data_IF_809879998311
#
_entry.id   IF_809879998311
#
_cell.length_a   1.000
_cell.length_b   1.000
_cell.length_c   1.000
_cell.angle_alpha   90.00
_cell.angle_beta   90.00
_cell.angle_gamma   90.00
#
_symmetry.space_group_name_H-M   'P 1'
#
loop_
_entity.id
_entity.type
_entity.pdbx_description
1 polymer ?
#
# COMPACT_ATOMS: atom_id res chain seq x y z
N UNK A 1 -15.07 -1.46 -32.75
CA UNK A 1 -14.22 -2.25 -31.26
C UNK A 1 -14.75 -1.41 -30.25
N UNK A 2 -15.66 -2.06 -29.05
CA UNK A 2 -15.77 -1.22 -28.45
C UNK A 2 -14.72 -1.19 -27.50
N UNK A 3 -14.53 -0.40 -26.54
CA UNK A 3 -13.57 0.19 -25.52
C UNK A 3 -14.64 -0.65 -23.70
N UNK A 4 -14.10 -1.60 -23.57
CA UNK A 4 -14.40 -1.99 -21.96
C UNK A 4 -13.86 -1.12 -21.08
N UNK A 5 -14.68 -0.40 -20.39
CA UNK A 5 -14.36 0.65 -19.39
C UNK A 5 -15.20 0.98 -18.77
N UNK A 6 -16.69 0.03 -18.26
CA UNK A 6 -18.08 0.15 -17.25
C UNK A 6 -18.06 -1.22 -16.95
N UNK A 7 -17.50 -1.50 -15.24
CA UNK A 7 -18.05 -2.92 -14.64
C UNK A 7 -18.02 -2.13 -13.65
N UNK A 8 -18.38 -1.41 -12.80
CA UNK A 8 -18.73 -1.23 -11.25
C UNK A 8 -20.17 -0.31 -11.19
N UNK A 9 -21.30 -1.04 -11.59
CA UNK A 9 -22.78 -0.72 -11.52
C UNK A 9 -23.40 -1.46 -10.66
N UNK A 10 -23.94 -1.29 -9.53
CA UNK A 10 -24.68 -1.73 -7.97
C UNK A 10 -26.01 -2.51 -9.08
N UNK A 11 -25.99 -3.77 -8.94
CA UNK A 11 -27.02 -3.84 -9.39
C UNK A 11 -28.15 -4.97 -8.64
N UNK A 12 -29.33 -5.16 -8.71
CA UNK A 12 -30.12 -4.68 -7.94
C UNK A 12 -30.27 -6.33 -7.20
N UNK A 13 -30.73 -6.12 -5.63
CA UNK A 13 -31.08 -7.09 -5.13
C UNK A 13 -32.24 -8.01 -5.51
N UNK A 14 -31.97 -9.30 -5.60
CA UNK A 14 -32.82 -10.74 -6.01
C UNK A 14 -34.41 -10.72 -5.16
N UNK A 15 -35.49 -10.22 -5.32
CA UNK A 15 -36.73 -10.58 -4.35
C UNK A 15 -36.82 -12.19 -3.79
N UNK A 16 -37.38 -11.75 -2.43
CA UNK A 16 -37.53 -13.13 -1.71
C UNK A 16 -38.04 -14.26 -2.68
N UNK A 17 -37.36 -15.19 -2.63
CA UNK A 17 -37.92 -16.79 -3.04
C UNK A 17 -37.92 -17.65 -1.60
N UNK A 18 -38.86 -17.71 -0.91
CA UNK A 18 -38.97 -18.05 0.38
C UNK A 18 -39.03 -19.88 0.04
N UNK A 19 -37.85 -20.49 0.00
CA UNK A 19 -38.05 -22.09 -0.05
C UNK A 19 -37.92 -22.28 1.50
N UNK A 20 -39.08 -23.43 1.84
CA UNK A 20 -39.53 -23.04 3.08
C UNK A 20 -39.14 -24.35 3.90
N UNK A 21 -38.11 -24.68 4.72
CA UNK A 21 -37.38 -25.91 5.27
C UNK A 21 -39.13 -26.74 6.01
N UNK A 22 -38.61 -28.28 5.39
CA UNK A 22 -39.46 -29.18 6.25
C UNK A 22 -38.65 -29.37 7.35
N UNK A 23 -39.03 -29.72 8.51
CA UNK A 23 -38.25 -30.33 9.66
C UNK A 23 -38.52 -31.72 9.78
N UNK A 24 -38.29 -32.35 10.49
CA UNK A 24 -38.80 -34.50 10.40
C UNK A 24 -39.56 -34.29 11.12
N UNK A 25 -40.05 -35.69 10.82
CA UNK A 25 -40.49 -36.56 11.69
C UNK A 25 -40.49 -38.10 11.30
N UNK A 26 -40.76 -38.88 11.93
CA UNK A 26 -40.67 -40.38 12.44
C UNK A 26 -41.90 -41.14 11.70
N UNK A 27 -41.77 -42.16 10.59
CA UNK A 27 -42.06 -43.66 10.99
C UNK A 27 -43.67 -43.63 11.70
N UNK A 28 -44.24 -45.47 10.78
CA UNK A 28 -45.83 -45.46 11.11
C UNK A 28 -46.90 -44.98 11.46
N UNK A 29 -47.90 -45.64 11.32
CA UNK A 29 -48.34 -46.98 10.31
C UNK A 29 -49.91 -46.82 10.36
N UNK A 30 -50.54 -47.59 9.28
CA UNK A 30 -52.11 -47.76 9.43
C UNK A 30 -52.82 -46.61 8.86
N UNK A 31 -53.98 -46.23 7.85
CA UNK A 31 -55.25 -47.18 7.39
C UNK A 31 -56.27 -47.23 8.28
N UNK A 32 -57.58 -46.80 7.14
CA UNK A 32 -58.49 -46.79 7.37
C UNK A 32 -59.48 -45.59 8.26
N UNK A 33 -61.15 -45.78 7.13
CA UNK A 33 -62.21 -44.87 7.49
C UNK A 33 -62.67 -43.78 7.80
N UNK A 34 -63.29 -43.54 6.94
CA UNK A 34 -65.24 -42.55 7.29
C UNK A 34 -64.88 -40.88 7.91
N UNK A 35 -65.68 -40.19 7.73
CA UNK A 35 -66.60 -39.05 8.50
C UNK A 35 -66.80 -38.33 7.96
N UNK A 36 -68.58 -37.83 7.73
CA UNK A 36 -69.22 -36.28 7.62
C UNK A 36 -68.94 -35.37 8.68
N UNK A 37 -68.98 -34.20 8.28
CA UNK A 37 -69.64 -32.93 8.53
C UNK A 37 -69.48 -32.61 9.90
N UNK A 38 -70.28 -30.87 10.09
CA UNK A 38 -70.55 -30.42 11.37
C UNK A 38 -69.31 -29.50 12.13
N UNK A 39 -69.26 -28.04 11.54
CA UNK A 39 -69.38 -27.19 12.62
C UNK A 39 -70.56 -26.80 13.73
N UNK A 40 -70.62 -26.67 14.90
CA UNK A 40 -70.00 -24.78 14.85
C UNK A 40 -69.63 -24.73 16.67
N UNK A 41 -69.38 -23.37 16.63
CA UNK A 41 -69.71 -22.75 17.86
C UNK A 41 -68.79 -23.20 19.59
N UNK A 42 -68.52 -22.68 20.33
CA UNK A 42 -69.48 -20.74 20.70
C UNK A 42 -68.07 -20.14 21.92
N UNK A 43 -67.78 -18.95 21.93
CA UNK A 43 -68.29 -17.26 22.32
C UNK A 43 -67.52 -16.91 23.72
N UNK A 44 -68.18 -15.67 23.66
CA UNK A 44 -67.79 -15.08 25.15
C UNK A 44 -66.35 -14.34 25.08
N UNK A 45 -66.30 -13.32 26.15
CA UNK A 45 -67.07 -12.18 26.13
C UNK A 45 -66.25 -10.50 26.11
N UNK A 46 -66.81 -10.02 25.61
CA UNK A 46 -67.13 -8.26 26.18
C UNK A 46 -65.61 -7.70 27.28
N UNK A 47 -65.36 -6.40 26.97
CA UNK A 47 -65.46 -5.37 27.54
C UNK A 47 -65.47 -4.04 26.02
N UNK A 48 -65.77 -2.90 25.65
CA UNK A 48 -66.51 -1.91 26.72
C UNK A 48 -65.18 -0.78 27.37
N UNK A 49 -65.03 0.62 27.08
CA UNK A 49 -66.21 1.26 26.66
C UNK A 49 -65.60 2.29 25.26
N UNK A 50 -66.89 3.12 24.59
CA UNK A 50 -66.93 4.58 24.31
C UNK A 50 -65.96 4.81 23.21
N UNK A 51 -66.34 5.81 21.87
CA UNK A 51 -67.01 6.55 21.60
C UNK A 51 -67.02 8.09 22.06
N UNK A 52 -67.49 8.88 21.09
CA UNK A 52 -67.99 9.18 20.30
C UNK A 52 -66.46 9.98 18.88
N UNK A 53 -66.46 10.63 17.48
CA UNK A 53 -67.07 11.18 16.75
C UNK A 53 -66.18 11.69 15.73
N UNK A 54 -66.25 12.22 14.11
CA UNK A 54 -67.48 12.19 13.20
C UNK A 54 -66.80 11.42 11.73
N UNK A 55 -67.96 11.34 11.07
CA UNK A 55 -68.03 11.72 9.63
C UNK A 55 -66.56 10.40 8.98
N UNK A 56 -67.42 9.76 8.04
CA UNK A 56 -67.00 8.13 6.59
C UNK A 56 -67.75 9.16 5.84
N UNK A 57 -67.30 8.07 4.74
CA UNK A 57 -67.48 7.86 2.94
C UNK A 57 -66.99 9.23 2.56
N UNK A 58 -66.36 8.57 1.34
CA UNK A 58 -66.35 7.84 0.33
C UNK A 58 -65.37 7.99 -0.39
N UNK A 59 -65.21 5.93 -0.82
CA UNK A 59 -64.41 6.01 -2.33
C UNK A 59 -64.35 6.31 -3.40
N UNK A 60 -63.19 7.07 -3.98
CA UNK A 60 -63.27 6.77 -4.91
C UNK A 60 -61.83 6.61 -6.09
N UNK A 61 -61.06 5.70 -5.83
CA UNK A 61 -60.08 4.62 -6.64
C UNK A 61 -59.04 5.53 -7.43
N UNK A 62 -57.81 5.59 -7.14
CA UNK A 62 -56.61 5.26 -8.02
C UNK A 62 -56.11 6.87 -8.47
N UNK A 63 -54.90 7.40 -8.30
CA UNK A 63 -54.41 8.65 -8.45
C UNK A 63 -52.81 9.27 -8.10
N UNK A 64 -52.01 8.71 -8.23
CA UNK A 64 -50.79 8.69 -8.31
C UNK A 64 -49.97 9.09 -7.02
N UNK A 65 -49.48 8.43 -5.57
CA UNK A 65 -48.41 9.48 -5.28
C UNK A 65 -47.46 9.79 -5.29
N UNK A 66 -47.23 10.72 -5.31
CA UNK A 66 -45.89 11.91 -5.31
C UNK A 66 -44.21 11.38 -5.34
N UNK A 67 -44.16 11.77 -6.16
CA UNK A 67 -42.54 11.48 -6.60
C UNK A 67 -41.56 11.89 -5.03
N UNK A 68 -41.85 11.54 -4.27
CA UNK A 68 -40.77 11.38 -3.02
C UNK A 68 -38.87 11.40 -3.92
N UNK A 69 -38.37 12.74 -4.20
CA UNK A 69 -37.09 12.35 -4.30
C UNK A 69 -36.38 12.54 -2.71
N UNK A 70 -35.93 11.28 -2.46
CA UNK A 70 -35.04 11.49 -1.76
C UNK A 70 -33.31 11.88 -2.53
N UNK A 71 -33.24 12.93 -1.16
CA UNK A 71 -31.92 13.71 -1.92
C UNK A 71 -30.86 12.57 -1.97
N UNK A 72 -29.75 12.48 -3.10
CA UNK A 72 -28.93 11.69 -3.36
C UNK A 72 -27.32 12.33 -2.51
N UNK A 73 -27.73 12.44 -0.99
CA UNK A 73 -26.27 12.91 -0.78
C UNK A 73 -25.15 12.75 -0.88
N UNK A 74 -24.91 13.09 -1.96
CA UNK A 74 -23.54 12.83 -2.62
C UNK A 74 -22.12 12.87 -1.95
N UNK A 75 -22.42 12.29 -1.21
CA UNK A 75 -21.30 11.62 0.17
C UNK A 75 -20.08 11.93 -0.60
N UNK A 76 -19.09 12.57 -0.82
CA UNK A 76 -17.81 12.93 -1.98
C UNK A 76 -16.85 11.89 -1.41
N UNK A 77 -15.93 11.50 -3.00
CA UNK A 77 -14.78 10.55 -2.65
C UNK A 77 -13.86 10.80 -1.84
N UNK A 78 -14.07 12.21 -0.95
CA UNK A 78 -12.94 12.62 -0.19
C UNK A 78 -13.19 11.78 1.74
N UNK A 79 -14.57 11.55 0.82
CA UNK A 79 -14.78 10.28 2.78
C UNK A 79 -14.06 9.06 2.35
N UNK A 80 -13.18 8.77 1.41
CA UNK A 80 -13.13 7.42 1.13
C UNK A 80 -11.22 7.52 1.24
N UNK A 81 -10.85 8.47 1.29
CA UNK A 81 -9.40 9.13 1.09
C UNK A 81 -8.87 9.42 2.03
N UNK A 82 -9.55 10.38 2.96
CA UNK A 82 -9.06 11.18 4.45
C UNK A 82 -8.77 10.03 4.95
N UNK A 83 -8.89 8.97 5.47
CA UNK A 83 -8.75 7.92 6.81
C UNK A 83 -7.10 6.95 6.25
N UNK A 84 -7.25 7.15 4.82
CA UNK A 84 -6.15 6.60 4.22
C UNK A 84 -4.86 7.52 4.35
N UNK A 85 -4.93 8.85 4.16
CA UNK A 85 -4.50 9.49 4.12
C UNK A 85 -3.66 9.94 5.54
N UNK A 86 -4.96 10.46 6.52
CA UNK A 86 -4.18 10.23 7.84
C UNK A 86 -3.20 9.46 8.57
N UNK A 87 -3.69 7.48 7.90
CA UNK A 87 -2.76 6.78 8.45
C UNK A 87 -1.38 6.73 7.84
N UNK A 88 -1.83 7.24 6.63
CA UNK A 88 -0.37 7.45 5.72
C UNK A 88 0.85 8.76 6.72
N UNK A 89 -0.13 9.74 7.05
CA UNK A 89 0.35 10.62 7.97
C UNK A 89 1.02 9.99 9.33
N UNK A 90 0.38 8.94 10.18
CA UNK A 90 0.47 8.61 11.31
C UNK A 90 1.73 7.61 11.20
N UNK A 91 1.77 6.76 10.55
CA UNK A 91 2.90 6.00 9.72
C UNK A 91 4.32 6.79 9.42
N UNK A 92 3.90 8.03 8.54
CA UNK A 92 5.25 9.00 8.32
C UNK A 92 5.85 9.45 9.46
N UNK A 93 5.26 9.73 10.74
CA UNK A 93 5.66 10.30 11.63
C UNK A 93 6.88 9.22 12.20
N UNK A 94 5.97 7.96 12.33
CA UNK A 94 7.24 6.57 13.34
C UNK A 94 7.92 6.65 12.49
N UNK A 95 7.64 6.68 10.56
CA UNK A 95 8.74 5.99 9.72
C UNK A 95 9.80 7.03 10.05
N UNK A 96 9.84 8.18 9.72
CA UNK A 96 10.71 9.14 10.37
C UNK A 96 11.68 9.10 11.08
N UNK A 97 10.60 9.32 12.61
CA UNK A 97 11.57 8.92 14.01
C UNK A 97 12.17 7.51 13.71
N UNK A 98 11.71 6.55 13.26
CA UNK A 98 12.48 4.93 13.06
C UNK A 98 14.03 5.49 12.39
N UNK A 99 13.45 5.95 11.30
CA UNK A 99 14.92 6.18 10.21
C UNK A 99 15.53 7.62 11.06
N UNK A 100 15.56 8.42 11.40
CA UNK A 100 16.58 9.23 12.15
C UNK A 100 16.95 8.69 13.85
N UNK A 101 16.41 7.77 14.20
CA UNK A 101 17.25 7.23 15.36
C UNK A 101 18.02 5.80 15.03
N UNK A 102 17.99 5.54 13.54
CA UNK A 102 18.28 4.22 13.29
C UNK A 102 19.90 4.86 12.32
N UNK A 103 19.72 6.43 12.02
CA UNK A 103 21.02 6.68 11.33
C UNK A 103 21.65 7.12 12.27
N UNK A 104 21.32 7.79 13.55
CA UNK A 104 21.90 8.15 14.64
C UNK A 104 22.73 6.96 15.64
N UNK A 105 21.78 5.94 16.03
CA UNK A 105 22.48 4.66 16.13
C UNK A 105 23.46 4.12 15.35
N UNK A 106 23.68 4.33 13.94
CA UNK A 106 24.48 4.08 13.20
C UNK A 106 25.64 5.11 13.61
N UNK A 107 25.56 6.02 13.29
CA UNK A 107 26.29 7.02 13.64
C UNK A 107 27.16 6.94 14.92
N UNK A 108 26.45 6.44 16.10
CA UNK A 108 27.17 6.17 16.94
C UNK A 108 28.22 5.24 17.14
N UNK A 109 27.52 3.86 16.44
CA UNK A 109 28.45 2.58 15.82
C UNK A 109 29.92 3.12 15.40
N UNK A 110 29.79 3.83 13.98
CA UNK A 110 30.68 4.38 13.33
C UNK A 110 31.71 4.90 14.15
N UNK A 111 31.35 5.20 14.92
CA UNK A 111 32.57 6.18 16.11
C UNK A 111 33.27 4.73 16.47
N UNK A 112 32.83 3.89 16.79
CA UNK A 112 33.45 2.52 16.90
C UNK A 112 34.58 2.00 15.79
N UNK A 113 34.96 2.38 15.18
CA UNK A 113 36.06 1.93 14.41
C UNK A 113 36.14 1.05 13.37
N UNK A 114 35.27 1.39 12.30
CA UNK A 114 34.99 0.53 11.53
C UNK A 114 34.88 1.22 9.86
N UNK A 115 35.83 1.32 9.32
CA UNK A 115 35.81 2.37 7.77
C UNK A 115 35.43 1.62 6.68
N UNK A 116 35.21 0.21 6.72
CA UNK A 116 34.34 -0.65 5.84
C UNK A 116 32.67 -0.19 5.94
N UNK A 117 32.26 0.30 6.81
CA UNK A 117 30.70 0.80 7.29
C UNK A 117 30.28 2.11 7.10
N UNK A 118 31.09 2.89 7.18
CA UNK A 118 31.08 4.17 6.68
C UNK A 118 31.40 4.01 4.89
N UNK A 119 32.02 3.04 4.36
CA UNK A 119 31.92 2.98 2.71
C UNK A 119 31.07 2.66 2.18
N UNK A 120 29.95 1.75 3.32
CA UNK A 120 29.04 0.89 2.76
C UNK A 120 27.71 1.99 2.99
N UNK A 121 27.92 2.94 3.60
CA UNK A 121 26.64 3.60 4.18
C UNK A 121 26.06 3.45 4.52
N UNK A 122 26.69 3.20 6.24
CA UNK A 122 25.52 2.78 7.29
C UNK A 122 24.71 3.56 7.73
N UNK A 123 24.78 4.74 7.61
CA UNK A 123 23.94 5.70 8.69
C UNK A 123 22.49 5.73 7.82
N UNK A 124 22.40 5.19 6.43
CA UNK A 124 21.46 5.06 5.57
C UNK A 124 20.88 3.12 5.10
N UNK A 125 21.62 2.54 5.61
CA UNK A 125 21.51 0.89 5.41
C UNK A 125 20.78 0.43 6.43
N UNK A 126 20.87 0.85 7.68
CA UNK A 126 20.04 0.57 9.12
C UNK A 126 18.63 0.91 8.62
N UNK A 127 17.95 2.14 8.29
CA UNK A 127 16.50 2.26 8.14
C UNK A 127 16.24 1.49 6.26
N UNK A 128 16.70 1.26 5.65
CA UNK A 128 16.56 0.57 4.25
C UNK A 128 16.22 -0.86 5.06
N UNK A 129 17.23 -1.31 5.61
CA UNK A 129 16.58 -2.99 6.01
C UNK A 129 15.38 -2.85 6.81
N UNK A 130 15.47 -2.26 7.82
CA UNK A 130 14.43 -2.65 8.39
C UNK A 130 13.05 -2.05 7.69
N UNK A 131 12.63 -0.65 7.29
CA UNK A 131 11.33 -0.54 6.17
C UNK A 131 11.51 -1.47 5.16
N UNK A 132 12.56 -2.65 4.60
CA UNK A 132 12.27 -3.62 3.63
C UNK A 132 11.75 -4.54 4.31
N UNK A 133 11.83 -4.87 5.50
CA UNK A 133 11.99 -5.79 6.22
C UNK A 133 10.77 -5.86 6.18
N UNK A 134 10.20 -5.19 6.99
CA UNK A 134 8.72 -4.61 7.54
C UNK A 134 7.56 -4.08 6.23
N UNK A 135 8.29 -3.89 5.30
CA UNK A 135 7.45 -3.74 3.56
C UNK A 135 6.68 -5.41 3.69
N UNK A 136 7.65 -6.04 3.45
CA UNK A 136 7.31 -7.56 3.13
C UNK A 136 6.98 -8.64 4.02
N UNK A 137 6.95 -7.83 5.07
CA UNK A 137 6.03 -8.26 6.15
C UNK A 137 4.76 -8.24 6.01
N UNK A 138 4.38 -6.78 5.76
CA UNK A 138 3.12 -6.24 5.51
C UNK A 138 2.06 -6.84 4.61
N UNK A 139 3.52 -6.70 3.11
CA UNK A 139 2.87 -6.97 1.87
C UNK A 139 2.05 -8.04 1.58
N UNK A 140 2.72 -9.34 2.59
CA UNK A 140 2.90 -11.00 2.85
C UNK A 140 1.58 -11.07 3.87
N UNK A 141 1.31 -10.43 4.87
CA UNK A 141 0.22 -10.73 5.83
C UNK A 141 -1.10 -9.78 5.07
N UNK A 142 -0.87 -8.69 4.07
CA UNK A 142 -2.58 -8.32 3.58
C UNK A 142 -3.38 -9.19 3.24
N UNK A 143 -3.32 -10.24 2.42
CA UNK A 143 -4.34 -11.06 2.18
C UNK A 143 -5.31 -11.46 3.32
N UNK A 144 -4.74 -11.83 4.48
CA UNK A 144 -5.11 -12.16 5.87
C UNK A 144 -6.00 -11.24 6.64
N UNK A 145 -5.19 -10.27 6.33
CA UNK A 145 -5.59 -8.96 7.05
C UNK A 145 -6.44 -7.65 6.74
N UNK A 146 -7.07 -8.46 5.62
CA UNK A 146 -7.82 -7.18 4.58
C UNK A 146 -9.14 -6.92 5.26
N UNK A 147 -9.40 -5.64 4.73
CA UNK A 147 -10.90 -4.83 5.22
C UNK A 147 -10.33 -3.80 6.55
N UNK A 148 -11.00 -4.44 7.18
CA UNK A 148 -10.43 -4.02 8.72
C UNK A 148 -9.22 -3.31 9.10
N UNK A 149 -8.23 -4.25 8.53
CA UNK A 149 -7.01 -3.25 8.56
C UNK A 149 -6.22 -2.55 7.49
N UNK A 150 -6.99 -2.64 6.43
CA UNK A 150 -6.29 -1.73 5.25
C UNK A 150 -6.43 -0.50 5.23
N UNK A 151 -6.61 -0.01 6.28
CA UNK A 151 -6.30 1.68 6.66
C UNK A 151 -5.01 1.77 7.36
N UNK A 152 -5.15 0.39 8.22
CA UNK A 152 -3.27 0.51 9.16
C UNK A 152 -2.47 -0.22 8.35
N UNK A 153 -2.86 -0.58 7.07
CA UNK A 153 -1.62 -1.47 6.39
C UNK A 153 -1.41 -0.50 5.41
N UNK A 154 -2.09 0.59 5.06
CA UNK A 154 -1.56 1.40 4.29
C UNK A 154 -0.73 2.31 4.75
N UNK A 155 -1.07 3.08 6.73
CA UNK A 155 -0.27 3.40 7.22
C UNK A 155 1.50 2.89 7.40
N UNK A 156 1.36 1.45 7.28
CA UNK A 156 2.53 0.26 7.67
C UNK A 156 3.19 0.76 6.63
N UNK A 157 2.75 0.14 5.06
CA UNK A 157 3.13 0.11 4.09
C UNK A 157 3.95 1.56 3.47
N UNK A 158 2.77 2.60 3.18
CA UNK A 158 3.08 3.46 2.89
C UNK A 158 3.55 5.02 3.46
N UNK A 159 3.17 5.15 4.75
CA UNK A 159 3.63 5.67 5.61
C UNK A 159 5.00 5.20 5.67
N UNK A 160 4.79 4.07 7.12
CA UNK A 160 5.83 4.10 7.81
C UNK A 160 7.33 3.26 6.92
N UNK A 161 7.24 2.29 6.50
CA UNK A 161 7.87 1.88 5.53
C UNK A 161 8.44 2.66 4.62
N UNK A 162 7.92 3.04 3.99
CA UNK A 162 7.87 4.33 2.63
C UNK A 162 8.99 5.33 3.49
N UNK A 163 8.54 6.00 4.45
CA UNK A 163 9.55 6.88 4.97
C UNK A 163 10.60 6.19 5.96
N UNK A 164 10.81 5.48 6.44
CA UNK A 164 12.02 4.52 6.83
C UNK A 164 12.63 4.39 6.52
N UNK A 165 12.44 4.23 5.27
CA UNK A 165 13.22 3.92 4.04
C UNK A 165 13.56 5.30 3.08
N UNK A 166 14.58 5.32 2.58
CA UNK A 166 15.10 6.91 2.10
C UNK A 166 15.86 6.22 0.26
N UNK A 167 15.68 6.73 -1.03
CA UNK A 167 16.30 6.08 -1.75
C UNK A 167 16.86 7.58 -2.50
N UNK A 168 16.75 8.70 -2.17
CA UNK A 168 17.57 9.91 -1.99
C UNK A 168 19.13 9.92 -1.48
N UNK A 169 18.91 9.52 -0.66
CA UNK A 169 20.11 10.02 0.61
C UNK A 169 21.60 8.89 0.12
N UNK A 170 20.75 7.37 -0.72
CA UNK A 170 22.22 6.62 -0.50
C UNK A 170 22.30 6.52 -2.05
N UNK A 171 21.45 7.40 -3.04
CA UNK A 171 22.03 7.64 -4.24
C UNK A 171 22.53 8.96 -4.03
N UNK A 172 22.61 9.76 -3.30
CA UNK A 172 23.20 10.98 -2.70
C UNK A 172 24.71 10.59 -2.71
N UNK A 173 24.56 9.88 -1.75
CA UNK A 173 25.94 9.09 -1.47
C UNK A 173 27.26 8.26 -2.41
N UNK A 174 26.27 7.56 -2.75
CA UNK A 174 27.04 7.08 -3.95
C UNK A 174 27.24 7.98 -5.27
N UNK A 175 26.44 9.17 -5.80
CA UNK A 175 26.88 10.30 -6.22
C UNK A 175 28.24 10.98 -6.43
N UNK A 176 28.25 11.46 -4.88
CA UNK A 176 29.70 11.99 -4.29
C UNK A 176 30.61 11.10 -4.02
N UNK A 177 30.73 9.97 -3.98
CA UNK A 177 31.51 9.09 -4.33
C UNK A 177 32.25 8.55 -5.57
N UNK A 178 31.24 9.04 -6.88
CA UNK A 178 31.49 8.85 -7.86
C UNK A 178 32.47 10.74 -8.43
N UNK A 179 31.58 11.35 -7.77
CA UNK A 179 32.36 12.70 -8.18
C UNK A 179 33.64 12.93 -7.51
N UNK A 180 33.73 12.45 -6.14
CA UNK A 180 35.44 12.18 -5.32
C UNK A 180 36.45 10.92 -6.20
N UNK A 181 36.18 10.69 -7.22
CA UNK A 181 36.39 9.40 -7.74
C UNK A 181 37.16 8.30 -7.38
N UNK A 182 36.04 7.65 -6.20
CA UNK A 182 35.90 6.88 -5.30
C UNK A 182 34.77 5.83 -5.99
N UNK A 183 34.69 5.07 -8.19
CA UNK A 183 34.20 4.91 -8.59
C UNK A 183 33.79 3.83 -7.93
N UNK A 184 34.76 2.75 -7.82
CA UNK A 184 34.62 1.36 -7.30
C UNK A 184 33.49 1.22 -5.71
N UNK A 185 33.65 2.09 -5.03
CA UNK A 185 33.12 2.52 -3.35
C UNK A 185 31.53 2.42 -3.98
N UNK A 186 31.44 3.25 -4.69
CA UNK A 186 30.06 3.98 -5.25
C UNK A 186 29.40 2.21 -5.87
N UNK A 187 30.13 1.65 -6.36
CA UNK A 187 29.68 0.25 -7.27
C UNK A 187 29.35 -0.34 -6.02
N UNK A 188 30.26 -1.13 -5.44
CA UNK A 188 30.29 -1.97 -3.77
C UNK A 188 28.70 -1.07 -3.19
N UNK A 189 28.94 -0.22 -2.95
CA UNK A 189 27.95 0.17 -1.60
C UNK A 189 26.44 0.68 -2.89
N UNK A 190 26.40 0.56 -3.88
CA UNK A 190 25.43 0.41 -4.39
C UNK A 190 24.43 -0.91 -4.66
N UNK A 191 25.47 -1.62 -5.01
CA UNK A 191 25.12 -3.54 -5.16
C UNK A 191 24.63 -3.83 -3.60
N UNK A 192 25.41 -3.57 -2.60
CA UNK A 192 25.16 -3.77 -1.16
C UNK A 192 23.90 -3.39 -1.08
N UNK A 193 23.53 -1.76 -1.00
CA UNK A 193 22.47 -1.69 -0.99
C UNK A 193 21.25 -2.25 -1.54
N UNK A 194 21.10 -2.48 -2.92
CA UNK A 194 19.96 -3.06 -3.64
C UNK A 194 20.08 -4.82 -3.07
N UNK A 195 20.73 -5.26 -2.54
CA UNK A 195 21.06 -6.70 -2.03
C UNK A 195 20.28 -6.67 -0.82
N UNK A 196 20.86 -5.65 0.16
CA UNK A 196 20.72 -5.97 1.73
C UNK A 196 19.09 -5.77 1.47
N UNK A 197 18.27 -4.39 0.42
CA UNK A 197 16.88 -4.26 0.45
C UNK A 197 16.05 -5.48 0.43
N UNK A 198 16.40 -5.71 -1.12
CA UNK A 198 15.78 -6.91 -1.47
C UNK A 198 15.58 -8.83 -0.27
N UNK A 199 16.92 -8.37 -0.05
CA UNK A 199 16.99 -9.55 0.87
C UNK A 199 16.46 -9.43 1.86
N UNK A 200 16.12 -8.79 2.61
CA UNK A 200 15.52 -7.94 3.95
C UNK A 200 13.76 -7.73 3.47
N UNK A 201 13.41 -7.74 2.08
CA UNK A 201 12.19 -7.63 1.77
C UNK A 201 11.43 -9.09 1.89
N UNK A 202 12.57 -10.37 1.15
CA UNK A 202 11.99 -11.41 1.51
C UNK A 202 12.39 -12.33 2.35
N UNK A 203 12.78 -11.84 3.47
CA UNK A 203 13.23 -12.37 5.02
C UNK A 203 11.64 -11.51 5.67
N UNK A 204 11.55 -10.47 5.41
CA UNK A 204 9.76 -10.45 5.59
C UNK A 204 8.77 -11.20 5.11
N UNK A 205 9.04 -11.22 3.87
CA UNK A 205 7.73 -12.39 3.39
C UNK A 205 7.63 -13.94 3.95
N UNK A 206 8.99 -14.11 3.85
CA UNK A 206 9.24 -15.33 4.84
C UNK A 206 8.90 -15.79 6.70
N UNK A 207 8.93 -14.34 6.87
CA UNK A 207 9.02 -14.15 7.94
C UNK A 207 6.82 -14.40 8.54
N UNK A 208 6.38 -13.42 7.62
CA UNK A 208 5.04 -13.64 7.43
C UNK A 208 4.68 -14.71 7.39
N UNK A 209 5.04 -15.71 6.07
CA UNK A 209 4.68 -16.94 6.19
C UNK A 209 4.68 -18.09 6.84
N UNK A 210 5.74 -17.77 8.09
CA UNK A 210 5.68 -18.27 9.30
C UNK A 210 4.98 -18.27 10.18
N UNK A 211 4.47 -16.77 10.34
CA UNK A 211 3.85 -15.71 11.09
C UNK A 211 2.37 -16.70 11.27
N UNK A 212 1.84 -16.40 9.55
CA UNK A 212 0.70 -16.95 9.31
C UNK A 212 0.09 -18.99 8.96
N UNK A 213 1.34 -19.28 8.95
CA UNK A 213 1.37 -20.67 9.43
C UNK A 213 0.88 -21.30 10.56
N UNK A 214 1.85 -20.24 11.75
CA UNK A 214 1.49 -20.66 13.32
C UNK A 214 0.56 -20.24 13.68
N UNK A 215 -0.24 -19.01 12.92
CA UNK A 215 -1.37 -18.83 14.05
C UNK A 215 -3.05 -19.42 13.84
N UNK A 216 -2.63 -19.76 11.65
CA UNK A 216 -3.78 -20.96 10.80
C UNK A 216 -3.83 -21.86 11.61
N UNK A 217 -2.61 -22.45 12.43
CA UNK A 217 -2.66 -24.23 13.14
C UNK A 217 -3.32 -23.71 14.02
N UNK A 218 -3.02 -23.18 15.20
CA UNK A 218 -3.64 -22.60 16.64
C UNK A 218 -5.43 -22.26 16.02
N UNK A 219 -5.81 -21.40 15.32
CA UNK A 219 -6.93 -20.85 15.41
C UNK A 219 -8.57 -21.55 14.85
N UNK A 220 -7.69 -21.93 13.16
CA UNK A 220 -8.66 -22.06 12.10
C UNK A 220 -8.16 -23.49 11.30
N UNK A 221 -8.02 -24.44 11.86
CA UNK A 221 -7.15 -25.93 11.04
C UNK A 221 -7.66 -26.21 9.11
N UNK A 222 -9.60 -25.38 9.26
CA UNK A 222 -9.72 -25.32 7.92
C UNK A 222 -10.16 -24.03 7.24
N UNK A 223 -9.76 -23.24 8.04
CA UNK A 223 -9.76 -21.81 7.04
C UNK A 223 -9.02 -21.51 5.82
N UNK A 224 -7.66 -22.49 5.80
CA UNK A 224 -6.32 -21.96 4.98
C UNK A 224 -7.05 -23.12 3.51
N UNK A 225 -7.28 -22.93 2.47
CA UNK A 225 -7.30 -23.35 1.11
C UNK A 225 -5.93 -23.77 1.06
N UNK A 226 -6.24 -25.04 0.31
CA UNK A 226 -5.16 -26.10 0.40
C UNK A 226 -4.16 -25.60 -0.74
N UNK A 227 -4.08 -24.60 -1.37
CA UNK A 227 -3.58 -24.07 -2.46
C UNK A 227 -3.69 -22.05 -1.80
N UNK A 228 -1.90 -21.97 -2.00
CA UNK A 228 -1.72 -20.58 -2.06
C UNK A 228 -2.97 -20.17 -3.48
N UNK A 229 -4.24 -19.16 -3.16
CA UNK A 229 -4.51 -18.63 -4.57
C UNK A 229 -3.94 -17.75 -5.44
N UNK A 230 -3.28 -16.72 -4.43
CA UNK A 230 -2.43 -15.68 -4.61
C UNK A 230 -1.08 -16.23 -5.25
N UNK A 231 -0.40 -17.22 -5.24
CA UNK A 231 0.79 -17.80 -6.16
C UNK A 231 0.23 -18.35 -7.49
N UNK A 232 -1.21 -19.22 -7.03
CA UNK A 232 -1.38 -20.30 -8.13
C UNK A 232 -1.81 -19.30 -9.32
N UNK A 233 -2.19 -17.95 -9.26
CA UNK A 233 -2.76 -16.87 -10.25
C UNK A 233 -1.49 -16.73 -10.73
N UNK A 234 -0.57 -15.72 -9.80
CA UNK A 234 0.49 -15.63 -10.19
C UNK A 234 1.24 -17.28 -11.34
N UNK A 235 1.26 -17.95 -11.20
CA UNK A 235 2.06 -18.84 -11.50
C UNK A 235 0.96 -19.47 -13.03
N UNK A 236 -0.50 -19.15 -12.76
CA UNK A 236 -1.23 -19.58 -14.18
C UNK A 236 -0.93 -18.40 -15.21
N UNK A 237 -0.75 -16.76 -14.85
CA UNK A 237 -0.54 -15.64 -15.63
C UNK A 237 1.28 -15.38 -16.03
N UNK A 238 1.78 -16.41 -15.31
CA UNK A 238 3.39 -16.80 -16.10
C UNK A 238 3.38 -17.49 -17.05
N UNK A 239 2.30 -18.70 -16.84
CA UNK A 239 2.55 -19.70 -17.78
C UNK A 239 1.90 -19.48 -19.31
N UNK A 240 0.75 -18.38 -18.81
CA UNK A 240 -0.15 -18.09 -20.01
C UNK A 240 0.42 -17.05 -21.01
N UNK A 241 1.40 -16.23 -20.16
CA UNK A 241 2.68 -15.15 -21.14
C UNK A 241 3.81 -16.20 -21.55
N UNK A 242 4.38 -17.46 -21.14
CA UNK A 242 5.05 -18.20 -22.05
C UNK A 242 4.58 -19.39 -22.74
N UNK A 243 3.43 -19.62 -23.37
CA UNK A 243 2.39 -19.58 -24.40
C UNK A 243 1.96 -18.69 -25.31
N UNK A 244 2.07 -17.52 -25.12
CA UNK A 244 1.84 -16.25 -26.04
C UNK A 244 3.39 -15.73 -26.71
N UNK A 245 4.20 -16.09 -25.49
CA UNK A 245 5.36 -15.60 -25.97
C UNK A 245 6.37 -16.72 -27.28
N UNK A 246 5.34 -18.20 -27.79
CA UNK A 246 5.39 -19.34 -28.35
C UNK A 246 5.26 -18.74 -29.58
N UNK A 247 6.05 -18.60 -30.72
CA UNK A 247 6.11 -18.40 -32.34
C UNK A 247 5.42 -19.79 -32.72
N UNK A 248 4.26 -19.57 -33.07
CA UNK A 248 3.68 -20.51 -33.63
C UNK A 248 4.38 -20.70 -35.04
N UNK A 249 4.60 -19.91 -35.68
CA UNK A 249 5.66 -19.99 -37.65
C UNK A 249 6.35 -21.37 -37.12
N UNK A 250 7.23 -21.32 -36.43
CA UNK A 250 8.35 -22.56 -35.75
C UNK A 250 7.51 -23.95 -35.56
N UNK A 251 5.90 -24.25 -35.74
CA UNK A 251 5.25 -25.48 -35.28
C UNK A 251 4.35 -25.71 -36.13
N UNK A 252 4.02 -26.97 -36.63
CA UNK A 252 3.06 -27.56 -37.28
C UNK A 252 1.40 -27.22 -37.05
N UNK A 253 0.04 -26.99 -37.70
CA UNK A 253 -0.60 -26.33 -37.44
C UNK A 253 -1.57 -27.49 -36.24
N UNK A 254 -1.14 -28.68 -35.65
CA UNK A 254 -1.63 -29.66 -34.54
C UNK A 254 -1.30 -28.85 -33.32
N UNK A 255 0.11 -28.87 -33.30
CA UNK A 255 0.66 -28.60 -32.14
C UNK A 255 0.24 -26.57 -31.86
N UNK A 256 0.54 -25.92 -33.09
CA UNK A 256 0.22 -24.70 -32.91
C UNK A 256 -1.74 -24.85 -32.35
N UNK A 257 -2.32 -25.61 -32.73
CA UNK A 257 -3.94 -25.91 -32.06
C UNK A 257 -3.85 -26.18 -30.74
N UNK A 258 -3.08 -27.21 -30.47
CA UNK A 258 -3.13 -27.63 -29.01
C UNK A 258 -2.56 -26.82 -27.54
N UNK A 259 -1.56 -25.74 -28.51
CA UNK A 259 -1.04 -24.78 -27.56
C UNK A 259 -1.68 -23.79 -27.55
N UNK A 260 -2.61 -23.31 -28.62
CA UNK A 260 -3.68 -22.71 -27.82
C UNK A 260 -5.16 -22.85 -27.18
N UNK A 261 -5.25 -24.39 -27.22
CA UNK A 261 -6.56 -24.67 -26.36
C UNK A 261 -5.74 -25.21 -24.85
N UNK A 262 -4.36 -25.09 -24.73
CA UNK A 262 -3.87 -25.04 -23.25
C UNK A 262 -3.74 -23.62 -22.80
N UNK A 263 -3.31 -22.12 -23.60
CA UNK A 263 -3.81 -20.82 -23.20
C UNK A 263 -5.01 -20.81 -22.70
N UNK A 264 -6.07 -21.18 -24.01
CA UNK A 264 -7.40 -20.68 -23.14
C UNK A 264 -7.93 -21.20 -21.74
N UNK A 265 -7.22 -22.81 -21.93
CA UNK A 265 -7.43 -23.45 -20.86
C UNK A 265 -6.60 -23.13 -19.12
N UNK A 266 -6.02 -22.66 -19.34
CA UNK A 266 -4.93 -21.55 -18.21
C UNK A 266 -5.70 -20.24 -17.54
N UNK A 267 -6.12 -19.67 -18.91
CA UNK A 267 -6.72 -18.62 -18.53
C UNK A 267 -8.23 -18.74 -17.51
N UNK A 268 -9.26 -19.84 -18.55
CA UNK A 268 -10.44 -20.37 -17.99
C UNK A 268 -10.05 -20.54 -16.24
N UNK A 269 -8.77 -20.99 -15.96
CA UNK A 269 -8.41 -21.40 -14.61
C UNK A 269 -8.07 -20.59 -13.53
N UNK A 270 -7.56 -19.60 -14.57
CA UNK A 270 -7.08 -18.12 -13.63
C UNK A 270 -8.16 -16.93 -13.35
N UNK A 271 -9.52 -17.12 -14.45
CA UNK A 271 -10.99 -16.32 -14.11
C UNK A 271 -11.14 -17.02 -13.09
N UNK A 272 -11.59 -18.47 -13.07
CA UNK A 272 -12.31 -19.14 -11.77
C UNK A 272 -11.77 -18.86 -10.62
N UNK A 273 -10.59 -18.55 -10.14
CA UNK A 273 -9.20 -18.43 -9.25
C UNK A 273 -9.59 -17.29 -8.99
N UNK A 274 -9.59 -16.15 -9.59
CA UNK A 274 -9.73 -14.73 -9.62
C UNK A 274 -11.58 -14.59 -8.84
N UNK A 275 -12.47 -15.31 -9.32
CA UNK A 275 -13.89 -15.68 -9.00
C UNK A 275 -13.80 -15.89 -7.87
N UNK A 276 -13.11 -17.28 -6.88
CA UNK A 276 -13.03 -17.91 -6.00
C UNK A 276 -12.53 -16.62 -4.72
N UNK A 277 -11.62 -16.31 -5.25
CA UNK A 277 -10.79 -14.50 -4.31
C UNK A 277 -11.63 -13.88 -4.06
N UNK A 278 -13.09 -13.27 -5.45
CA UNK A 278 -13.64 -12.28 -5.11
C UNK A 278 -14.71 -12.66 -3.55
N UNK A 279 -15.18 -13.93 -4.38
CA UNK A 279 -16.22 -14.39 -3.17
C UNK A 279 -15.93 -14.57 -2.33
N UNK A 280 -14.68 -15.63 -1.74
CA UNK A 280 -14.12 -15.36 -0.10
C UNK A 280 -13.71 -14.08 0.33
N UNK A 281 -13.18 -12.94 -0.30
CA UNK A 281 -13.52 -11.95 0.09
C UNK A 281 -14.51 -11.09 0.38
N UNK A 282 -15.96 -11.41 -0.05
CA UNK A 282 -17.45 -11.04 0.16
C UNK A 282 -17.66 -11.61 1.14
N UNK A 283 -17.65 -12.51 1.38
CA UNK A 283 -18.10 -13.86 2.65
C UNK A 283 -17.09 -13.25 3.64
N UNK A 284 -15.78 -12.71 3.81
CA UNK A 284 -15.17 -12.11 5.31
C UNK A 284 -15.62 -10.79 5.51
N UNK A 285 -16.08 -10.17 4.12
CA UNK A 285 -16.82 -8.75 4.62
C UNK A 285 -18.00 -8.96 5.05
N UNK A 286 -18.93 -10.17 5.10
CA UNK A 286 -20.54 -9.67 5.40
C UNK A 286 -20.27 -10.48 6.68
N UNK A 287 -19.59 -11.48 7.00
CA UNK A 287 -19.31 -11.92 8.58
C UNK A 287 -18.69 -10.95 9.50
N UNK A 288 -17.95 -10.05 8.92
CA UNK A 288 -17.32 -9.38 9.85
C UNK A 288 -17.86 -7.98 10.02
N UNK A 289 -18.99 -7.12 9.56
CA UNK A 289 -19.17 -5.84 9.56
C UNK A 289 -18.51 -4.33 10.48
N UNK A 290 -17.56 -4.32 10.35
CA UNK A 290 -16.53 -3.57 11.79
C UNK A 290 -16.65 -1.58 10.82
N UNK A 291 -17.11 -1.12 11.78
CA UNK A 291 -17.57 -0.04 11.83
C UNK A 291 -16.12 0.95 11.91
N UNK A 292 -15.57 1.57 10.97
CA UNK A 292 -14.57 2.19 10.71
C UNK A 292 -14.66 3.41 11.64
N UNK A 293 -14.29 3.88 12.41
CA UNK A 293 -13.92 5.32 13.45
C UNK A 293 -13.08 6.08 12.85
N UNK A 294 -13.83 6.34 11.32
CA UNK A 294 -13.14 7.66 10.43
C UNK A 294 -12.45 8.62 11.06
N UNK A 295 -13.35 9.00 12.12
CA UNK A 295 -12.90 10.27 13.26
C UNK A 295 -11.62 10.12 14.04
N UNK A 296 -11.56 8.64 14.37
CA UNK A 296 -10.23 8.53 15.40
C UNK A 296 -9.14 8.83 14.54
N UNK A 297 -9.03 8.26 13.11
CA UNK A 297 -7.78 8.46 12.56
C UNK A 297 -7.62 9.99 11.95
N UNK A 298 -8.40 10.22 12.36
CA UNK A 298 -8.24 11.83 11.89
C UNK A 298 -7.55 12.73 13.14
N UNK A 299 -8.19 11.99 14.37
CA UNK A 299 -8.34 13.23 15.64
C UNK A 299 -6.45 12.71 15.49
N UNK A 300 -6.29 11.03 15.78
CA UNK A 300 -5.12 10.42 16.15
C UNK A 300 -3.93 11.36 15.52
N UNK A 301 -4.06 12.02 13.96
CA UNK A 301 -3.44 12.34 12.74
C UNK A 301 -2.90 13.70 13.55
N UNK A 302 -4.42 14.29 13.46
CA UNK A 302 -4.36 16.00 13.74
C UNK A 302 -3.77 16.06 15.32
N UNK A 303 -3.84 15.34 16.37
CA UNK A 303 -3.01 15.34 17.34
C UNK A 303 -1.64 15.01 17.70
N UNK A 304 -1.18 13.87 16.72
CA UNK A 304 0.52 14.13 16.82
C UNK A 304 1.14 14.70 15.71
N UNK A 305 0.47 15.76 14.64
CA UNK A 305 0.85 16.74 13.75
C UNK A 305 1.17 18.40 14.96
N UNK A 306 -0.12 18.29 15.73
CA UNK A 306 -0.07 19.31 16.67
C UNK A 306 1.24 19.07 17.74
N UNK A 307 0.98 17.73 18.41
CA UNK A 307 2.31 17.86 19.28
C UNK A 307 3.87 17.78 18.74
N UNK A 308 4.08 17.38 17.23
CA UNK A 308 4.93 17.08 16.70
C UNK A 308 5.74 18.57 16.26
N UNK A 309 4.75 19.67 16.00
CA UNK A 309 4.72 20.84 15.30
C UNK A 309 5.54 21.56 16.88
N UNK A 310 4.36 21.52 17.80
CA UNK A 310 4.93 22.16 19.05
C UNK A 310 5.91 21.97 19.36
N UNK A 311 6.07 20.51 19.94
CA UNK A 311 7.86 20.16 20.17
C UNK A 311 9.11 20.66 19.11
N UNK A 312 8.83 20.91 17.92
CA UNK A 312 9.82 21.26 17.36
C UNK A 312 10.12 23.00 17.60
N UNK A 313 9.17 23.69 17.91
CA UNK A 313 9.63 25.31 18.45
C UNK A 313 9.18 25.76 19.86
N UNK A 314 8.99 24.49 20.71
CA UNK A 314 9.15 24.76 22.14
C UNK A 314 10.44 24.89 23.08
N UNK A 315 11.72 25.63 22.26
CA UNK A 315 12.77 26.06 22.88
C UNK A 315 13.97 24.94 22.94
N UNK A 316 14.43 24.34 22.08
CA UNK A 316 15.88 23.46 22.32
C UNK A 316 16.77 24.13 21.24
N UNK A 317 17.26 25.34 22.13
CA UNK A 317 18.24 25.67 21.14
C UNK A 317 19.32 24.90 20.81
N UNK A 318 19.50 23.82 20.32
CA UNK A 318 20.25 23.17 19.68
C UNK A 318 19.86 21.93 19.06
N UNK A 319 21.03 21.15 18.30
CA UNK A 319 21.35 19.68 17.40
C UNK A 319 19.42 19.16 17.06
N UNK A 320 18.53 18.91 18.29
CA UNK A 320 17.78 17.88 18.25
C UNK A 320 16.65 18.61 17.31
N UNK A 321 16.46 20.12 17.53
CA UNK A 321 15.42 20.97 16.33
C UNK A 321 15.58 20.37 14.86
N UNK A 322 16.75 19.94 14.12
CA UNK A 322 16.29 19.89 12.92
C UNK A 322 15.88 18.26 12.38
N UNK A 323 15.90 17.51 13.76
CA UNK A 323 15.25 16.43 13.31
C UNK A 323 14.04 16.41 13.90
N UNK A 324 13.83 17.32 14.56
CA UNK A 324 11.98 17.42 15.12
C UNK A 324 11.03 18.23 13.67
N UNK A 325 12.22 19.03 12.82
CA UNK A 325 11.86 20.09 11.63
C UNK A 325 11.39 18.65 10.98
N UNK A 326 12.68 17.66 10.75
CA UNK A 326 12.36 16.42 9.87
C UNK A 326 11.25 15.78 10.17
N UNK A 327 10.79 15.18 11.28
CA UNK A 327 9.45 14.72 11.75
C UNK A 327 8.43 15.56 10.96
N UNK A 328 8.33 16.84 11.39
CA UNK A 328 7.30 17.76 10.75
C UNK A 328 6.89 18.12 9.93
N UNK A 329 7.45 17.68 8.77
CA UNK A 329 7.47 18.17 6.91
C UNK A 329 7.79 16.83 6.48
N UNK A 330 8.14 15.24 6.82
CA UNK A 330 7.97 13.72 6.39
C UNK A 330 6.86 13.91 5.69
N UNK A 331 5.21 13.63 6.62
CA UNK A 331 4.24 13.57 6.58
C UNK A 331 4.05 13.96 4.87
N UNK A 332 4.17 15.48 4.62
CA UNK A 332 4.16 15.99 3.19
C UNK A 332 5.08 15.36 2.50
N UNK A 333 5.87 14.83 2.65
CA UNK A 333 6.73 14.07 1.35
C UNK A 333 6.27 12.45 1.16
N UNK A 334 5.41 11.94 2.23
CA UNK A 334 4.91 11.32 2.51
C UNK A 334 3.62 10.66 1.65
N UNK A 335 2.43 11.94 1.92
CA UNK A 335 1.21 11.95 1.69
C UNK A 335 1.37 12.54 -0.01
N UNK A 336 2.36 13.53 -0.69
CA UNK A 336 2.71 13.31 -2.32
C UNK A 336 3.21 12.01 -2.72
N UNK A 337 3.63 11.54 -2.15
CA UNK A 337 4.74 9.83 -2.78
C UNK A 337 3.01 9.13 -2.98
N UNK A 338 2.40 9.22 -1.97
CA UNK A 338 1.23 8.32 -1.74
C UNK A 338 -0.03 8.65 -2.75
N UNK A 339 0.05 10.32 -2.98
CA UNK A 339 -1.08 10.79 -3.68
C UNK A 339 -0.52 10.16 -5.48
N UNK A 340 0.65 10.36 -5.58
CA UNK A 340 1.42 10.23 -6.93
C UNK A 340 1.62 8.74 -7.03
N UNK A 341 0.75 7.87 -6.20
CA UNK A 341 1.33 5.97 -6.16
C UNK A 341 -0.10 5.78 -6.49
N UNK A 342 -1.12 6.74 -6.23
CA UNK A 342 -2.61 6.08 -6.76
C UNK A 342 -2.95 6.41 -8.13
N UNK A 343 -1.62 6.57 -8.89
CA UNK A 343 -2.01 6.93 -10.74
C UNK A 343 -1.16 5.52 -11.06
N UNK A 344 -0.15 4.70 -10.33
CA UNK A 344 0.33 3.33 -10.58
C UNK A 344 -0.35 2.69 -10.90
N UNK A 345 -1.53 2.43 -10.32
CA UNK A 345 -2.81 1.44 -11.16
C UNK A 345 -3.58 2.02 -12.62
N UNK A 346 -2.86 2.49 -12.92
CA UNK A 346 -3.46 2.81 -14.56
C UNK A 346 -2.27 1.58 -15.49
N UNK A 347 -3.05 1.32 -16.36
CA UNK A 347 -2.47 -0.04 -17.64
C UNK A 347 -0.94 0.31 -18.08
N UNK A 348 -0.68 1.53 -18.33
CA UNK A 348 0.36 2.08 -18.67
C UNK A 348 1.46 1.94 -17.36
N UNK A 349 1.54 1.91 -16.49
CA UNK A 349 2.51 1.25 -15.26
C UNK A 349 2.72 0.55 -15.02
N UNK A 350 1.79 -0.62 -15.23
CA UNK A 350 1.27 -2.24 -14.54
C UNK A 350 3.04 -2.82 -15.37
N UNK A 351 3.71 -2.22 -16.19
CA UNK A 351 5.31 -2.72 -17.18
C UNK A 351 6.62 -1.48 -16.19
N UNK A 352 6.30 -0.69 -15.46
CA UNK A 352 7.11 0.35 -14.97
C UNK A 352 6.19 1.42 -14.33
N UNK A 353 6.72 1.14 -12.87
CA UNK A 353 5.68 1.94 -12.10
C UNK A 353 6.24 3.47 -11.82
N UNK A 354 6.18 4.63 -12.83
CA UNK A 354 6.61 5.85 -13.07
C UNK A 354 6.44 6.75 -12.13
N UNK A 355 5.31 6.54 -11.41
CA UNK A 355 4.81 7.48 -9.87
C UNK A 355 5.46 6.74 -9.18
N UNK A 356 6.54 6.02 -8.58
CA UNK A 356 7.22 5.61 -7.56
C UNK A 356 8.98 5.81 -8.31
N UNK A 357 9.59 5.66 -9.88
CA UNK A 357 9.91 5.96 -10.26
C UNK A 357 10.67 7.97 -10.09
N UNK A 358 9.52 8.72 -10.70
CA UNK A 358 9.37 9.85 -10.79
C UNK A 358 9.58 10.43 -9.57
N UNK A 359 9.32 10.01 -7.96
CA UNK A 359 9.83 10.64 -6.86
C UNK A 359 10.68 10.91 -6.29
N UNK A 360 11.45 9.10 -6.66
CA UNK A 360 12.50 8.96 -6.06
C UNK A 360 14.00 10.02 -7.07
N UNK A 361 13.94 9.92 -8.70
CA UNK A 361 14.67 10.46 -9.23
C UNK A 361 14.52 11.72 -8.94
N UNK A 362 13.31 13.14 -8.92
CA UNK A 362 13.25 14.08 -8.40
C UNK A 362 13.55 14.00 -7.11
N UNK A 363 13.34 13.69 -5.88
CA UNK A 363 14.02 13.33 -4.64
C UNK A 363 15.54 13.46 -4.36
N UNK A 364 16.23 12.45 -5.41
CA UNK A 364 17.27 12.18 -5.73
C UNK A 364 18.67 14.13 -5.95
N UNK A 365 17.60 14.00 -7.01
CA UNK A 365 17.88 15.47 -7.79
C UNK A 365 18.38 16.54 -6.69
N UNK A 366 17.33 16.44 -6.52
CA UNK A 366 16.89 17.67 -5.44
C UNK A 366 17.87 17.64 -3.86
N UNK A 367 18.11 16.03 -3.71
CA UNK A 367 19.09 16.42 -2.62
C UNK A 367 20.54 16.13 -2.77
N UNK A 368 20.96 16.20 -4.24
CA UNK A 368 22.13 17.13 -4.73
C UNK A 368 22.44 18.42 -4.52
N UNK A 369 20.99 19.12 -5.05
CA UNK A 369 20.93 20.31 -5.28
C UNK A 369 20.95 21.19 -3.72
N UNK A 370 20.08 20.64 -2.92
CA UNK A 370 20.71 20.78 -1.22
C UNK A 370 21.86 20.64 -0.83
N UNK A 371 22.61 19.75 -1.34
CA UNK A 371 23.82 19.18 -0.61
C UNK A 371 24.90 20.53 -1.28
N UNK A 372 24.70 20.58 -2.38
CA UNK A 372 25.99 21.91 -2.91
C UNK A 372 24.86 23.35 -2.01
N UNK A 373 24.07 23.67 -1.85
CA UNK A 373 23.62 24.60 -0.80
C UNK A 373 24.45 24.59 0.28
N UNK A 374 24.35 23.36 0.84
CA UNK A 374 24.97 23.03 1.84
C UNK A 374 26.26 23.02 2.03
N UNK A 375 27.38 23.41 0.92
CA UNK A 375 28.23 23.07 0.99
C UNK A 375 28.73 24.41 0.92
N UNK A 376 27.78 25.27 -0.11
CA UNK A 376 27.89 26.57 -0.20
C UNK A 376 27.73 27.62 1.29
N UNK A 377 26.64 27.11 2.15
CA UNK A 377 26.45 27.39 3.48
C UNK A 377 27.46 27.74 4.50
N UNK A 378 28.21 26.20 4.25
CA UNK A 378 29.72 26.24 5.34
C UNK A 378 30.70 26.49 4.89
N UNK A 379 31.24 27.18 3.64
CA UNK A 379 32.38 28.06 3.26
C UNK A 379 32.02 29.22 3.71
N UNK A 380 30.64 30.03 3.34
CA UNK A 380 30.39 31.74 3.88
C UNK A 380 29.97 31.59 4.99
N UNK A 381 29.47 31.08 6.03
CA UNK A 381 29.27 31.47 7.50
C UNK A 381 29.19 29.93 8.10
N UNK A 382 29.97 29.95 9.67
CA UNK A 382 28.79 29.01 10.78
C UNK A 382 27.76 29.43 11.04
N UNK A 383 27.24 30.43 10.54
CA UNK A 383 25.76 30.96 11.35
C UNK A 383 24.62 30.56 10.35
N UNK A 384 25.30 30.41 8.76
CA UNK A 384 24.22 30.10 7.67
C UNK A 384 24.78 28.40 7.57
N UNK A 385 25.51 28.10 8.13
CA UNK A 385 25.38 26.87 7.60
C UNK A 385 24.55 25.96 9.02
N UNK A 386 24.13 26.61 10.23
CA UNK A 386 23.51 26.06 11.39
C UNK A 386 22.03 26.02 10.86
N UNK A 387 21.55 27.70 10.13
CA UNK A 387 20.25 27.39 9.46
C UNK A 387 20.39 26.58 8.18
N UNK A 388 20.96 26.02 7.20
CA UNK A 388 20.47 25.54 6.62
C UNK A 388 20.80 23.68 7.31
N UNK A 389 21.43 23.18 8.25
CA UNK A 389 21.59 22.26 9.21
C UNK A 389 20.12 22.11 9.57
N UNK A 390 19.59 23.09 10.16
CA UNK A 390 18.02 22.84 10.55
C UNK A 390 16.76 22.77 9.48
N UNK A 391 16.74 23.53 8.69
CA UNK A 391 16.00 24.00 7.44
C UNK A 391 16.06 22.97 5.93
N UNK A 392 17.65 23.19 5.69
CA UNK A 392 17.94 22.50 4.60
C UNK A 392 18.02 20.73 4.34
N UNK A 393 19.24 20.55 5.80
CA UNK A 393 19.21 18.62 5.57
C UNK A 393 18.27 18.66 6.87
N UNK A 394 17.68 18.85 7.74
CA UNK A 394 16.77 18.21 8.53
C UNK A 394 15.00 18.30 7.89
N UNK A 395 15.07 19.53 7.91
CA UNK A 395 13.35 19.63 6.97
C UNK A 395 13.10 19.24 5.85
N UNK A 396 14.15 19.83 4.75
CA UNK A 396 14.25 19.35 3.34
C UNK A 396 14.90 18.13 2.88
N UNK A 397 15.64 18.03 2.75
CA UNK A 397 16.56 16.27 3.21
C UNK A 397 16.40 15.13 3.97
N UNK A 398 16.28 15.42 4.88
CA UNK A 398 15.99 14.26 6.06
C UNK A 398 14.52 14.03 5.84
N UNK A 399 13.45 15.07 6.01
CA UNK A 399 12.61 15.37 6.07
C UNK A 399 11.49 14.66 4.89
N UNK A 400 11.40 16.23 3.93
CA UNK A 400 10.09 16.23 2.98
C UNK A 400 10.92 14.84 1.53
N UNK A 401 12.20 15.40 1.10
CA UNK A 401 12.54 14.32 -0.03
C UNK A 401 13.04 12.77 0.63
N UNK A 402 13.62 12.93 1.92
CA UNK A 402 13.54 11.38 2.26
C UNK A 402 12.56 11.15 2.13
N UNK A 403 10.98 11.38 2.89
CA UNK A 403 9.63 10.54 2.61
C UNK A 403 9.36 10.70 1.48
N UNK A 404 9.57 11.57 0.65
CA UNK A 404 9.40 11.19 -0.88
C UNK A 404 9.65 10.33 -1.42
N UNK A 405 11.01 10.21 -1.47
CA UNK A 405 11.38 8.79 -2.14
C UNK A 405 11.30 7.38 -1.48
N UNK A 406 11.77 6.13 -1.51
CA UNK A 406 11.27 5.26 -0.95
C UNK A 406 12.24 4.12 -1.73
N UNK A 407 13.21 3.21 -0.87
CA UNK A 407 13.56 2.05 -1.41
C UNK A 407 12.40 0.73 -1.24
N UNK A 408 11.81 0.79 -0.01
CA UNK A 408 11.00 -0.12 0.62
C UNK A 408 9.74 -0.51 -0.87
N UNK A 409 9.08 0.61 -1.13
CA UNK A 409 7.71 0.48 -2.25
C UNK A 409 8.55 0.10 -4.04
N UNK A 410 10.15 0.87 -4.05
CA UNK A 410 10.51 -0.12 -5.09
C UNK A 410 11.18 -1.15 -5.17
N UNK A 411 11.76 -1.81 -4.01
CA UNK A 411 11.86 -3.32 -4.14
C UNK A 411 10.55 -4.03 -4.29
N UNK A 412 9.61 -4.13 -3.35
CA UNK A 412 8.36 -4.74 -3.47
C UNK A 412 7.38 -4.76 -4.70
N UNK A 413 7.42 -3.48 -5.27
CA UNK A 413 7.01 -3.09 -7.11
C UNK A 413 8.39 -4.56 -7.82
N UNK A 414 9.52 -4.57 -7.70
CA UNK A 414 10.60 -4.89 -8.49
C UNK A 414 10.46 -6.20 -7.78
N UNK A 415 10.03 -6.81 -7.08
CA UNK A 415 9.64 -8.49 -6.55
C UNK A 415 8.34 -8.89 -7.28
N UNK A 416 7.43 -8.05 -6.97
CA UNK A 416 6.10 -8.55 -7.87
C UNK A 416 6.52 -8.27 -9.27
N UNK A 417 7.21 -7.42 -9.79
CA UNK A 417 7.27 -7.60 -11.58
C UNK A 417 8.42 -8.52 -11.96
N UNK A 418 9.30 -9.35 -11.24
CA UNK A 418 10.00 -10.13 -11.16
C UNK A 418 9.30 -11.92 -10.93
N UNK A 419 8.02 -12.06 -10.29
CA UNK A 419 7.35 -12.99 -10.38
C UNK A 419 6.30 -13.10 -12.21
N UNK A 420 6.11 -12.03 -12.43
CA UNK A 420 5.53 -11.48 -13.74
C UNK A 420 6.03 -11.50 -15.09
N UNK A 421 7.03 -10.81 -14.76
CA UNK A 421 7.98 -11.18 -15.97
C UNK A 421 9.45 -10.59 -16.07
N UNK A 422 10.68 -11.40 -15.50
CA UNK A 422 12.12 -11.32 -15.01
C UNK A 422 12.36 -9.87 -15.78
N UNK A 423 12.24 -9.74 -17.18
CA UNK A 423 13.00 -8.50 -18.46
C UNK A 423 11.66 -7.08 -18.00
N UNK A 424 10.54 -7.08 -17.03
CA UNK A 424 10.31 -5.58 -16.73
C UNK A 424 10.64 -5.31 -15.04
N UNK A 425 10.88 -6.26 -14.30
CA UNK A 425 11.88 -6.19 -13.24
C UNK A 425 13.41 -5.35 -13.69
N UNK A 426 14.12 -6.38 -14.51
CA UNK A 426 15.79 -5.44 -14.62
C UNK A 426 15.50 -4.84 -14.95
N UNK A 427 14.68 -4.16 -16.05
CA UNK A 427 14.24 -3.16 -16.67
C UNK A 427 13.57 -1.91 -15.96
N UNK A 428 13.03 -2.03 -15.05
CA UNK A 428 12.24 -1.31 -13.95
C UNK A 428 13.78 -0.88 -12.86
N UNK A 429 14.38 -1.14 -12.16
CA UNK A 429 15.63 -1.53 -11.45
C UNK A 429 16.64 -0.81 -12.06
N UNK A 430 17.01 -1.27 -12.89
CA UNK A 430 18.56 -1.02 -14.12
C UNK A 430 18.08 0.61 -13.87
N UNK A 431 16.67 1.18 -14.62
CA UNK A 431 16.32 2.63 -15.17
C UNK A 431 16.22 3.12 -13.60
N UNK A 432 16.16 2.65 -12.54
CA UNK A 432 15.23 3.49 -11.43
C UNK A 432 17.35 3.94 -10.80
N UNK A 433 18.06 2.98 -10.16
CA UNK A 433 19.13 3.55 -9.77
C UNK A 433 20.06 4.18 -11.45
N UNK A 434 20.16 3.62 -12.64
CA UNK A 434 21.38 4.21 -13.47
C UNK A 434 20.63 5.38 -13.83
N UNK A 435 19.69 6.19 -14.12
CA UNK A 435 18.85 7.27 -14.09
C UNK A 435 19.05 8.44 -13.33
N UNK A 436 18.64 8.12 -12.00
CA UNK A 436 18.92 8.30 -10.68
C UNK A 436 20.28 8.86 -10.54
N UNK A 437 21.59 7.84 -10.99
CA UNK A 437 22.56 8.18 -10.41
C UNK A 437 23.61 9.51 -11.51
N UNK A 438 22.89 8.90 -12.86
CA UNK A 438 23.76 9.79 -13.56
C UNK A 438 23.13 11.17 -13.48
N UNK A 439 21.72 11.67 -13.33
CA UNK A 439 21.13 13.00 -13.30
C UNK A 439 22.08 13.14 -11.99
N UNK A 440 22.20 12.49 -10.50
CA UNK A 440 23.17 13.29 -9.35
C UNK A 440 24.56 13.44 -9.51
N UNK A 441 24.91 12.09 -10.38
CA UNK A 441 26.55 12.47 -10.97
C UNK A 441 26.78 13.38 -11.42
N UNK A 442 25.70 13.91 -12.55
CA UNK A 442 26.10 14.92 -13.62
C UNK A 442 25.61 16.74 -12.29
N UNK A 443 24.39 16.25 -11.90
CA UNK A 443 24.60 17.83 -10.84
C UNK A 443 25.47 18.16 -10.08
N UNK A 444 25.98 17.22 -9.33
CA UNK A 444 27.32 17.33 -8.45
C UNK A 444 28.80 17.43 -9.09
N UNK A 445 29.09 16.75 -10.28
CA UNK A 445 29.55 16.92 -11.00
C UNK A 445 30.14 18.04 -12.00
N UNK A 446 29.08 18.69 -12.22
CA UNK A 446 28.90 19.61 -12.73
C UNK A 446 29.53 20.94 -12.02
N UNK A 447 29.03 21.22 -10.62
CA UNK A 447 29.29 21.78 -9.84
C UNK A 447 30.63 21.58 -9.26
N UNK A 448 30.93 20.49 -8.92
CA UNK A 448 32.59 20.49 -8.70
C UNK A 448 33.37 20.69 -9.99
N UNK A 449 33.34 21.48 -10.47
CA UNK A 449 33.85 21.39 -12.03
C UNK A 449 34.19 22.76 -12.60
N UNK A 450 32.95 23.70 -12.12
CA UNK A 450 32.80 24.85 -12.08
C UNK A 450 32.29 25.70 -11.04
N UNK A 451 32.37 25.13 -10.18
CA UNK A 451 31.73 26.09 -8.51
C UNK A 451 33.13 26.52 -8.31
N UNK A 452 32.72 27.65 -7.17
CA UNK A 452 33.48 28.25 -6.37
C UNK A 452 34.32 27.69 -5.26
N UNK A 453 33.31 26.85 -4.53
CA UNK A 453 33.24 26.10 -3.41
C UNK A 453 33.45 24.60 -3.27
N UNK A 454 34.56 24.02 -2.62
CA UNK A 454 34.42 22.28 -2.69
C UNK A 454 33.16 21.91 -1.93
N UNK A 455 32.37 20.53 -2.84
CA UNK A 455 31.36 20.04 -2.17
C UNK A 455 32.33 19.64 -0.20
N UNK A 456 31.22 19.32 -0.06
CA UNK A 456 31.86 18.42 1.75
C UNK A 456 31.34 17.14 0.96
N UNK A 457 31.86 16.28 1.76
CA UNK A 457 31.60 14.41 1.68
C UNK A 457 32.20 13.98 2.50
#
# INVERSE_FOLDING_TARGET
MQTISEDFVALATPGRVSLQEPAPDSSTSSTEDDGEHAVPVDQVHLSEEEDDDESSQSDRTVGLPVEQVCPETTTRPVDKYAPLAMSVVIGAYVGVGARVLLTEFADVLDASQTPLLQLLGFGYFLPNVLGCFVMGLASRTRPVLRGQYDVLLTGVTTGFCGCCTTFASWDLGAALMFVHGRWLNAVLMLGVQVASAMVSLRAGCHAAEGIIHYFTLQDYPFRKPPVNLGQLNLDLERNINHFREIKMQTFGPLVARRVRATEESLAIARDSCNELVAEIAQVEYEQYPIHHHKAAWVAIALILTAIFWVLAYCGFDNYPSSRLLALCIGPFGALLRWYLSLYNSKPMCKRFPLFTFLPNVVASCLSCVMEIVGSIAFHHSASAYRHFVMYGQGGVMVGFLGSLSTVSTWVNELDALSSRHLYWAYRYGFASVVISQLASAFILGMYHAFGSDPLIG
#
